data_IF_418606982265
#
_entry.id   IF_418606982265
#
_cell.length_a   1.000
_cell.length_b   1.000
_cell.length_c   1.000
_cell.angle_alpha   90.00
_cell.angle_beta   90.00
_cell.angle_gamma   90.00
#
_symmetry.space_group_name_H-M   'P 1'
#
loop_
_entity.id
_entity.type
_entity.pdbx_description
1 polymer ?
#
# COMPACT_ATOMS: atom_id res chain seq x y z
N UNK A 1 -21.51 -28.80 24.73
CA UNK A 1 -21.33 -30.23 24.07
C UNK A 1 -19.96 -29.58 23.77
N UNK A 2 -18.74 -30.52 24.75
CA UNK A 2 -17.52 -30.52 24.38
C UNK A 2 -16.73 -29.27 23.91
N UNK A 3 -16.88 -28.54 22.95
CA UNK A 3 -16.75 -27.24 22.04
C UNK A 3 -16.48 -25.52 23.54
N UNK A 4 -17.36 -25.82 23.96
CA UNK A 4 -17.59 -24.32 24.84
C UNK A 4 -16.42 -24.73 25.93
N UNK A 5 -15.66 -25.79 26.23
CA UNK A 5 -14.89 -25.79 27.44
C UNK A 5 -13.68 -25.61 27.03
N UNK A 6 -13.16 -25.14 25.30
CA UNK A 6 -12.08 -24.50 25.15
C UNK A 6 -12.06 -23.28 25.01
N UNK A 7 -11.54 -22.37 25.76
CA UNK A 7 -11.86 -20.59 25.62
C UNK A 7 -11.08 -19.88 24.31
N UNK A 8 -10.77 -21.28 23.22
CA UNK A 8 -10.56 -20.88 21.90
C UNK A 8 -11.45 -20.39 20.98
N UNK A 9 -12.66 -20.93 21.07
CA UNK A 9 -13.99 -20.65 20.84
C UNK A 9 -14.50 -19.18 20.69
N UNK A 10 -14.08 -18.73 21.99
CA UNK A 10 -14.83 -16.88 22.21
C UNK A 10 -13.63 -16.02 21.47
N UNK A 11 -12.15 -16.36 21.15
CA UNK A 11 -11.41 -15.84 20.51
C UNK A 11 -11.54 -15.32 19.11
N UNK A 12 -12.06 -16.83 18.32
CA UNK A 12 -12.34 -16.75 17.41
C UNK A 12 -13.06 -16.31 16.76
N UNK A 13 -14.63 -15.91 17.42
CA UNK A 13 -15.49 -15.12 17.78
C UNK A 13 -15.62 -13.93 17.77
N UNK A 14 -14.59 -13.57 18.88
CA UNK A 14 -13.84 -12.09 18.97
C UNK A 14 -13.56 -11.28 17.50
N UNK A 15 -12.57 -12.28 17.02
CA UNK A 15 -12.14 -11.94 15.74
C UNK A 15 -12.57 -11.64 14.45
N UNK A 16 -13.27 -12.65 14.50
CA UNK A 16 -14.43 -12.33 13.27
C UNK A 16 -15.62 -11.14 13.57
N UNK A 17 -16.06 -11.13 14.84
CA UNK A 17 -16.72 -9.78 14.86
C UNK A 17 -15.71 -8.43 14.43
N UNK A 18 -14.87 -8.17 14.64
CA UNK A 18 -13.45 -7.64 14.84
C UNK A 18 -13.60 -7.26 12.91
N UNK A 19 -13.20 -8.23 12.25
CA UNK A 19 -13.18 -7.85 10.73
C UNK A 19 -15.02 -7.97 10.51
N UNK A 20 -16.31 -7.59 11.37
CA UNK A 20 -17.25 -7.37 10.48
C UNK A 20 -17.22 -5.82 10.92
N UNK A 21 -16.94 -5.66 11.80
CA UNK A 21 -16.73 -3.79 12.13
C UNK A 21 -16.02 -3.59 11.29
N UNK A 22 -14.79 -4.02 10.88
CA UNK A 22 -13.76 -2.96 10.28
C UNK A 22 -14.57 -3.11 8.93
N UNK A 23 -15.29 -3.88 7.92
CA UNK A 23 -15.78 -4.10 7.27
C UNK A 23 -17.54 -3.14 6.89
N UNK A 24 -17.61 -2.61 7.98
CA UNK A 24 -18.25 -1.57 8.14
C UNK A 24 -18.37 -0.33 7.86
N UNK A 25 -17.18 -0.13 9.07
CA UNK A 25 -16.45 1.37 9.24
C UNK A 25 -15.56 1.45 7.45
N UNK A 26 -14.89 0.91 6.98
CA UNK A 26 -14.56 0.61 5.78
C UNK A 26 -15.27 0.96 4.32
N UNK A 27 -14.79 2.50 4.03
CA UNK A 27 -15.42 2.64 2.57
C UNK A 27 -14.77 1.91 1.57
N UNK A 28 -15.46 0.37 1.53
CA UNK A 28 -15.24 -0.25 0.10
C UNK A 28 -16.00 -0.10 -1.41
N UNK A 29 -15.38 -0.81 -2.43
CA UNK A 29 -16.08 -0.34 -3.49
C UNK A 29 -17.08 -1.98 -3.60
N UNK A 30 -18.52 -1.86 -3.89
CA UNK A 30 -19.49 -2.80 -3.54
C UNK A 30 -19.17 -4.36 -4.03
N UNK A 31 -18.36 -4.75 -5.08
CA UNK A 31 -17.63 -6.06 -5.25
C UNK A 31 -17.03 -6.03 -4.22
N UNK A 32 -16.08 -5.27 -3.82
CA UNK A 32 -14.76 -5.86 -2.74
C UNK A 32 -15.55 -5.95 -1.45
N UNK A 33 -16.55 -5.00 -1.39
CA UNK A 33 -16.79 -5.32 0.25
C UNK A 33 -18.08 -6.85 0.11
N UNK A 34 -18.49 -7.10 -0.91
CA UNK A 34 -19.48 -8.11 -1.24
C UNK A 34 -18.42 -9.48 -1.08
N UNK A 35 -17.46 -9.63 -1.81
CA UNK A 35 -16.88 -10.79 -1.78
C UNK A 35 -15.82 -10.75 -0.28
N UNK A 36 -15.29 -9.72 0.37
CA UNK A 36 -14.70 -9.86 1.92
C UNK A 36 -15.65 -10.39 2.97
N UNK A 37 -17.24 -9.78 2.64
CA UNK A 37 -18.15 -10.04 3.74
C UNK A 37 -18.51 -12.09 3.79
N UNK A 38 -18.47 -12.37 2.04
CA UNK A 38 -18.43 -13.71 2.02
C UNK A 38 -17.24 -14.74 2.58
N UNK A 39 -16.06 -14.02 2.74
CA UNK A 39 -14.87 -14.65 3.26
C UNK A 39 -14.99 -14.57 4.69
N UNK A 40 -15.14 -13.78 5.14
CA UNK A 40 -15.56 -13.83 7.19
C UNK A 40 -16.50 -14.85 7.21
N UNK A 41 -17.49 -14.89 6.48
CA UNK A 41 -19.07 -15.98 6.42
C UNK A 41 -18.25 -17.06 6.09
N UNK A 42 -17.41 -17.31 5.96
CA UNK A 42 -16.30 -18.58 5.47
C UNK A 42 -15.59 -18.72 6.45
N UNK A 43 -15.26 -18.00 6.91
CA UNK A 43 -13.89 -17.93 8.12
C UNK A 43 -14.78 -18.60 9.83
N UNK A 44 -15.98 -17.94 9.70
CA UNK A 44 -17.34 -18.33 11.15
C UNK A 44 -17.46 -19.79 11.25
N UNK A 45 -17.53 -20.15 9.48
CA UNK A 45 -17.51 -21.52 9.47
C UNK A 45 -17.04 -22.58 9.76
N UNK A 46 -15.30 -22.05 9.49
CA UNK A 46 -14.31 -22.45 9.17
C UNK A 46 -13.54 -23.31 10.62
N UNK A 47 -13.02 -24.39 10.81
CA UNK A 47 -12.57 -24.52 11.99
C UNK A 47 -10.74 -23.95 11.65
N UNK A 48 -10.32 -23.87 12.58
CA UNK A 48 -9.09 -23.00 12.66
C UNK A 48 -8.12 -24.41 13.19
N UNK A 49 -8.28 -25.36 13.24
CA UNK A 49 -7.49 -26.87 12.61
C UNK A 49 -7.53 -27.10 11.42
N UNK A 50 -8.52 -25.89 10.43
CA UNK A 50 -8.17 -26.27 8.90
C UNK A 50 -6.56 -25.25 8.19
N UNK A 51 -6.19 -26.30 7.26
CA UNK A 51 -5.12 -25.57 6.78
C UNK A 51 -5.28 -24.43 6.27
N UNK A 52 -7.29 -23.79 5.80
CA UNK A 52 -7.56 -23.38 4.87
C UNK A 52 -8.09 -21.79 5.99
N UNK A 53 -8.17 -21.98 7.17
CA UNK A 53 -8.46 -21.09 7.90
C UNK A 53 -7.20 -19.89 7.91
N UNK A 54 -5.81 -19.86 7.99
CA UNK A 54 -5.30 -19.50 8.56
C UNK A 54 -4.95 -18.40 7.33
N UNK A 55 -5.28 -19.24 5.82
CA UNK A 55 -5.40 -18.13 4.39
C UNK A 55 -6.21 -17.41 4.69
N UNK A 56 -7.14 -17.55 4.55
CA UNK A 56 -8.58 -16.87 4.64
C UNK A 56 -8.36 -16.12 5.86
N UNK A 57 -8.25 -15.64 6.63
CA UNK A 57 -8.15 -14.91 8.03
C UNK A 57 -7.33 -14.24 7.32
N UNK A 58 -5.81 -14.39 6.86
CA UNK A 58 -4.46 -13.37 6.68
C UNK A 58 -4.88 -13.05 5.09
N UNK A 59 -5.68 -13.19 4.55
CA UNK A 59 -6.33 -12.55 3.15
C UNK A 59 -7.00 -11.33 3.52
N UNK A 60 -8.86 -11.70 4.30
CA UNK A 60 -9.26 -10.84 5.08
C UNK A 60 -8.11 -9.69 5.87
N UNK A 61 -7.82 -9.94 6.50
CA UNK A 61 -6.52 -9.12 7.78
C UNK A 61 -5.86 -8.45 6.39
N UNK A 62 -5.13 -8.58 5.26
CA UNK A 62 -4.34 -7.72 4.35
C UNK A 62 -5.24 -6.81 3.60
N UNK A 63 -6.50 -7.36 2.92
CA UNK A 63 -7.14 -6.40 2.56
C UNK A 63 -8.11 -5.51 3.29
N UNK A 64 -8.37 -5.59 4.61
CA UNK A 64 -9.16 -4.47 5.18
C UNK A 64 -7.92 -3.46 5.93
N UNK A 65 -6.45 -3.85 5.80
CA UNK A 65 -5.11 -2.81 6.07
C UNK A 65 -4.67 -2.88 4.74
N UNK A 66 -5.49 -2.30 3.45
CA UNK A 66 -5.17 -1.31 2.18
C UNK A 66 -6.06 -0.46 2.51
N UNK A 67 -5.48 0.95 1.89
CA UNK A 67 -5.99 2.05 1.83
C UNK A 67 -6.43 2.02 0.62
N UNK A 68 -8.07 1.58 0.61
CA UNK A 68 -8.69 1.49 -0.85
C UNK A 68 -9.44 2.74 -0.82
N UNK A 69 -9.65 3.61 -0.22
CA UNK A 69 -10.29 5.14 -0.18
C UNK A 69 -9.54 6.09 0.74
N UNK A 70 -8.80 5.47 0.97
CA UNK A 70 -7.88 6.45 2.00
C UNK A 70 -6.87 7.36 1.25
N UNK A 71 -6.64 8.72 0.69
CA UNK A 71 -5.78 9.05 -0.38
C UNK A 71 -4.77 10.48 0.61
N UNK A 72 -3.77 10.58 0.53
CA UNK A 72 -2.98 11.75 0.39
C UNK A 72 -3.64 13.02 0.10
N UNK A 73 -3.71 14.20 0.88
CA UNK A 73 -4.52 15.24 0.45
C UNK A 73 -3.19 15.68 -0.46
N UNK A 74 -3.45 16.18 -1.92
CA UNK A 74 -2.69 16.41 -2.91
C UNK A 74 -2.74 17.95 -2.80
N UNK A 75 -2.00 18.84 -2.14
CA UNK A 75 -2.24 20.23 -2.20
C UNK A 75 -0.58 20.87 -2.48
N UNK A 76 -0.60 21.27 -3.78
CA UNK A 76 1.53 21.36 -3.93
C UNK A 76 1.28 22.99 -4.65
N UNK A 77 1.86 23.50 -4.51
CA UNK A 77 2.74 24.64 -4.99
C UNK A 77 4.07 24.60 -5.63
N UNK A 78 4.00 25.35 -6.97
CA UNK A 78 5.87 25.31 -7.50
C UNK A 78 6.48 25.85 -6.95
N UNK A 79 6.13 26.95 -5.80
CA UNK A 79 6.96 27.85 -5.05
C UNK A 79 7.77 27.46 -3.91
N UNK A 80 6.54 26.32 -3.32
CA UNK A 80 7.07 25.17 -1.94
C UNK A 80 7.80 24.27 -2.56
N UNK A 81 7.68 23.82 -3.45
CA UNK A 81 8.28 22.94 -4.05
C UNK A 81 9.85 22.97 -4.33
N UNK A 82 9.74 24.29 -4.95
CA UNK A 82 11.17 24.63 -5.42
C UNK A 82 11.70 24.60 -3.80
N UNK A 83 11.21 25.76 -2.71
CA UNK A 83 11.60 25.73 -1.66
C UNK A 83 12.00 24.44 -1.10
N UNK A 84 11.47 23.44 -0.97
CA UNK A 84 11.88 22.44 -0.43
C UNK A 84 13.16 21.55 -1.12
N UNK A 85 13.06 21.54 -2.46
CA UNK A 85 14.37 21.19 -3.29
C UNK A 85 15.40 22.06 -3.29
N UNK A 86 15.30 23.15 -3.14
CA UNK A 86 16.14 23.81 -2.54
C UNK A 86 16.89 23.38 -1.29
N UNK A 87 16.33 23.52 -0.02
CA UNK A 87 16.37 23.17 1.40
C UNK A 87 17.21 22.02 1.28
N UNK A 88 16.99 20.47 0.98
CA UNK A 88 17.07 19.51 0.87
C UNK A 88 18.52 19.39 0.18
N UNK A 89 18.60 19.79 -1.17
CA UNK A 89 19.79 19.61 -2.15
C UNK A 89 19.98 20.65 -2.62
N UNK A 90 21.97 21.04 -2.35
CA UNK A 90 22.32 21.86 -3.17
C UNK A 90 23.24 21.54 -4.38
N UNK A 91 23.07 22.67 -4.84
CA UNK A 91 22.85 22.86 -6.37
C UNK A 91 21.95 22.34 -7.70
N UNK A 92 22.48 21.11 -8.37
CA UNK A 92 21.29 20.55 -9.16
C UNK A 92 20.37 21.38 -10.11
N UNK A 93 20.62 22.34 -10.28
CA UNK A 93 19.97 23.80 -11.09
C UNK A 93 18.53 22.79 -11.89
N UNK A 94 19.43 22.31 -13.01
CA UNK A 94 18.88 21.19 -14.38
C UNK A 94 17.76 20.00 -13.31
N UNK A 95 18.20 19.38 -12.59
CA UNK A 95 17.76 18.15 -12.20
C UNK A 95 16.29 19.00 -11.53
N UNK A 96 16.38 20.06 -10.43
CA UNK A 96 15.25 20.87 -9.52
C UNK A 96 14.38 21.55 -10.98
N UNK A 97 14.82 21.83 -11.93
CA UNK A 97 13.77 22.30 -12.86
C UNK A 97 13.17 21.14 -13.71
N UNK A 98 14.08 20.27 -13.89
CA UNK A 98 12.96 19.63 -14.64
C UNK A 98 12.10 18.56 -13.67
N UNK A 99 12.15 18.83 -12.45
CA UNK A 99 11.41 18.13 -11.41
C UNK A 99 10.20 18.90 -11.46
N UNK A 100 10.07 20.38 -11.41
CA UNK A 100 9.26 21.58 -11.17
C UNK A 100 8.47 21.50 -12.46
N UNK A 101 9.12 21.75 -13.92
CA UNK A 101 8.31 21.15 -14.97
C UNK A 101 7.43 19.69 -15.08
N UNK A 102 8.15 18.73 -14.41
CA UNK A 102 7.18 17.12 -14.58
C UNK A 102 5.85 17.77 -13.63
N UNK A 103 6.31 18.76 -12.29
CA UNK A 103 5.07 18.54 -11.42
C UNK A 103 4.24 19.79 -12.02
N UNK A 104 4.46 20.73 -12.67
CA UNK A 104 3.59 21.61 -13.38
C UNK A 104 2.99 21.09 -14.26
N UNK A 105 3.25 19.88 -15.30
CA UNK A 105 2.46 19.46 -16.02
C UNK A 105 1.21 18.49 -15.35
N UNK A 106 1.64 18.32 -14.33
CA UNK A 106 0.48 17.12 -13.24
C UNK A 106 -0.62 17.81 -12.59
N UNK A 107 0.22 19.04 -12.11
CA UNK A 107 -0.96 20.33 -11.81
C UNK A 107 -2.18 20.65 -12.76
N UNK A 108 -1.80 20.91 -14.16
CA UNK A 108 -2.32 21.36 -14.85
C UNK A 108 -2.67 20.10 -15.41
N UNK A 109 -2.85 19.40 -15.59
CA UNK A 109 -3.71 17.81 -15.83
C UNK A 109 -3.87 16.95 -15.15
N UNK A 110 -4.26 16.86 -13.84
CA UNK A 110 -3.95 15.60 -13.32
C UNK A 110 -4.58 14.32 -13.64
N UNK A 111 -5.37 14.30 -14.89
CA UNK A 111 -5.63 12.70 -15.55
C UNK A 111 -4.44 12.46 -16.28
N UNK A 112 -3.16 13.34 -16.94
CA UNK A 112 -2.60 13.68 -18.14
C UNK A 112 -1.77 11.80 -17.45
N UNK A 113 -1.37 10.90 -18.61
CA UNK A 113 -0.26 10.32 -18.29
C UNK A 113 0.82 10.36 -18.08
N UNK A 114 1.53 11.28 -17.39
CA UNK A 114 2.78 11.96 -17.55
C UNK A 114 3.94 10.58 -17.10
N UNK A 115 4.62 10.82 -18.10
CA UNK A 115 6.05 10.05 -17.96
C UNK A 115 6.48 9.71 -16.66
N UNK A 116 7.13 8.42 -16.04
CA UNK A 116 7.75 8.33 -14.79
C UNK A 116 9.08 8.85 -15.09
N UNK A 117 9.47 9.91 -13.94
CA UNK A 117 10.47 9.98 -13.80
C UNK A 117 11.57 9.06 -13.69
N UNK A 118 12.61 9.26 -14.05
CA UNK A 118 13.66 8.16 -13.71
C UNK A 118 15.29 8.59 -13.84
N UNK A 119 15.73 8.63 -12.61
CA UNK A 119 16.91 9.15 -11.90
C UNK A 119 18.12 8.00 -12.55
N UNK A 120 18.86 8.67 -13.00
CA UNK A 120 20.11 7.97 -13.53
C UNK A 120 21.41 8.83 -13.15
N UNK A 121 22.17 8.04 -12.21
CA UNK A 121 23.91 8.49 -12.04
C UNK A 121 24.54 7.27 -10.86
N UNK A 122 25.71 7.81 -10.39
CA UNK A 122 26.40 6.73 -9.60
C UNK A 122 25.39 6.66 -8.14
N UNK A 123 25.93 5.77 -7.47
CA UNK A 123 25.50 5.33 -6.26
C UNK A 123 25.98 6.32 -5.54
N UNK A 124 25.23 7.31 -4.18
CA UNK A 124 25.50 8.45 -3.30
C UNK A 124 24.95 9.53 -4.25
N UNK A 125 24.63 10.05 -5.03
CA UNK A 125 24.24 11.11 -5.76
C UNK A 125 22.93 11.73 -5.45
N UNK A 126 22.49 11.11 -4.19
CA UNK A 126 21.50 11.09 -3.97
C UNK A 126 19.53 11.69 -4.78
N UNK A 127 19.86 10.30 -5.14
CA UNK A 127 18.61 10.11 -6.47
C UNK A 127 16.99 9.03 -5.29
N UNK A 128 17.95 9.10 -4.65
CA UNK A 128 16.86 8.61 -3.10
C UNK A 128 15.88 9.74 -2.25
N UNK A 129 16.94 10.57 -1.61
CA UNK A 129 16.25 11.74 -1.17
C UNK A 129 15.57 12.47 -2.05
N UNK A 130 16.06 13.03 -3.46
CA UNK A 130 15.27 13.73 -4.35
C UNK A 130 13.91 13.11 -4.01
N UNK A 131 13.80 12.00 -4.46
CA UNK A 131 12.31 11.15 -4.31
C UNK A 131 12.16 11.65 -2.85
N UNK A 132 12.14 11.57 -2.24
CA UNK A 132 11.90 12.28 -0.95
C UNK A 132 11.37 13.44 -0.75
N UNK A 133 12.29 14.28 -1.46
CA UNK A 133 11.74 15.66 -1.12
C UNK A 133 10.41 16.34 -2.08
N UNK A 134 10.77 15.18 -3.53
CA UNK A 134 9.30 15.45 -4.39
C UNK A 134 8.38 14.89 -3.51
N UNK A 135 8.06 13.92 -2.87
CA UNK A 135 7.18 13.10 -2.42
C UNK A 135 6.33 14.07 -1.20
N UNK A 136 7.35 14.68 -0.06
CA UNK A 136 6.96 16.34 0.76
C UNK A 136 6.73 17.32 0.11
N UNK A 137 7.28 17.41 -0.97
CA UNK A 137 6.71 19.07 -1.92
C UNK A 137 5.42 18.53 -2.33
N UNK A 138 4.50 17.57 -2.59
CA UNK A 138 3.67 16.77 -3.21
C UNK A 138 2.56 16.59 -1.88
N UNK A 139 2.87 16.61 -0.94
CA UNK A 139 2.21 16.03 0.80
C UNK A 139 1.77 14.45 0.57
N UNK A 140 2.62 13.60 0.11
CA UNK A 140 2.33 12.35 0.31
C UNK A 140 3.17 11.42 0.78
N UNK A 141 2.79 10.43 0.85
CA UNK A 141 3.59 9.52 1.52
C UNK A 141 4.61 8.99 0.86
N UNK A 142 5.80 8.54 1.12
CA UNK A 142 7.03 8.36 0.35
C UNK A 142 7.09 6.58 1.09
N UNK A 143 7.37 6.02 -0.30
CA UNK A 143 7.65 4.38 0.21
C UNK A 143 8.87 3.92 -1.18
N UNK A 144 9.58 3.28 -0.51
CA UNK A 144 10.95 2.76 -1.24
C UNK A 144 10.37 0.87 -1.36
N UNK A 145 10.36 0.74 -2.94
CA UNK A 145 10.51 -0.36 -3.52
C UNK A 145 11.66 -0.68 -3.91
N UNK A 146 12.52 -1.82 -3.66
CA UNK A 146 14.07 -2.02 -4.22
C UNK A 146 13.67 -3.13 -5.13
N UNK A 147 13.74 -3.10 -6.11
CA UNK A 147 14.06 -3.96 -7.36
C UNK A 147 15.54 -4.87 -7.75
N UNK A 148 16.43 -4.54 -7.26
CA UNK A 148 17.85 -5.31 -7.21
C UNK A 148 18.10 -5.76 -6.57
N UNK A 149 18.13 -7.64 -7.44
CA UNK A 149 18.31 -8.31 -7.17
C UNK A 149 17.10 -9.54 -7.32
N UNK A 150 15.47 -9.08 -7.91
CA UNK A 150 14.90 -9.71 -8.19
C UNK A 150 14.77 -10.60 -9.13
N UNK A 151 14.18 -11.98 -9.20
CA UNK A 151 14.19 -13.13 -9.57
C UNK A 151 13.31 -13.72 -10.30
N UNK A 152 12.21 -13.31 -9.58
CA UNK A 152 10.47 -13.62 -9.46
C UNK A 152 10.20 -12.36 -9.70
N UNK A 153 8.90 -12.60 -10.75
CA UNK A 153 7.64 -11.61 -10.75
C UNK A 153 7.12 -11.90 -9.27
N UNK A 154 7.19 -13.06 -8.90
CA UNK A 154 6.09 -13.07 -7.65
C UNK A 154 6.76 -12.60 -6.31
N UNK A 155 7.67 -11.93 -6.28
CA UNK A 155 8.24 -10.88 -5.62
C UNK A 155 7.41 -9.48 -5.83
N UNK A 156 7.58 -9.13 -6.76
CA UNK A 156 5.91 -8.09 -6.78
C UNK A 156 5.03 -7.79 -7.12
N UNK A 157 4.87 -9.30 -7.29
CA UNK A 157 3.35 -9.39 -7.70
C UNK A 157 2.22 -9.84 -6.09
N UNK A 158 2.85 -10.81 -5.70
CA UNK A 158 2.62 -12.32 -5.22
C UNK A 158 2.54 -13.27 -5.32
N UNK A 159 2.34 -14.39 -4.53
CA UNK A 159 1.71 -15.79 -4.97
C UNK A 159 -0.12 -15.76 -4.56
N UNK A 160 -0.31 -16.53 -5.59
CA UNK A 160 -1.41 -16.99 -5.56
C UNK A 160 -2.17 -17.48 -4.00
N UNK A 161 -2.97 -17.20 -3.45
CA UNK A 161 -3.08 -17.56 -1.94
C UNK A 161 -3.75 -19.02 -1.64
N UNK A 162 -3.55 -19.85 -3.14
CA UNK A 162 -3.66 -21.02 -2.79
C UNK A 162 -2.57 -21.91 -2.94
N UNK A 163 -1.04 -21.56 -2.62
CA UNK A 163 -0.10 -22.02 -2.41
C UNK A 163 -0.14 -21.92 -0.98
N UNK A 164 1.04 -22.88 -0.25
CA UNK A 164 1.22 -22.74 1.19
C UNK A 164 2.31 -21.97 1.07
N UNK A 165 2.35 -21.03 2.43
CA UNK A 165 2.86 -19.77 2.66
C UNK A 165 2.85 -18.52 1.44
N UNK A 166 1.91 -18.12 0.52
CA UNK A 166 1.55 -17.56 -0.02
C UNK A 166 1.75 -16.09 0.58
N UNK A 167 2.29 -14.55 0.15
CA UNK A 167 3.02 -13.92 0.84
C UNK A 167 2.00 -12.75 -0.32
N UNK A 168 1.87 -11.55 0.23
CA UNK A 168 1.29 -10.65 -0.77
C UNK A 168 2.61 -10.13 -0.93
N UNK A 169 2.82 -9.64 -2.72
CA UNK A 169 3.93 -8.71 -3.46
C UNK A 169 4.75 -7.45 -2.79
N UNK A 170 5.69 -7.23 -2.92
CA UNK A 170 6.22 -5.88 -2.53
C UNK A 170 5.76 -4.77 -2.55
N UNK A 171 4.78 -4.50 -4.05
CA UNK A 171 3.94 -3.81 -4.04
C UNK A 171 2.67 -3.21 -2.95
N UNK A 172 1.55 -4.61 -2.89
CA UNK A 172 0.71 -4.48 -1.78
C UNK A 172 1.47 -4.20 -0.71
N UNK A 173 2.81 -4.99 -0.04
CA UNK A 173 3.45 -4.68 1.40
C UNK A 173 3.46 -3.10 1.32
N UNK A 174 4.28 -2.58 0.14
CA UNK A 174 4.42 -1.15 0.12
C UNK A 174 2.97 -0.24 0.49
N UNK A 175 2.12 -0.71 -0.57
CA UNK A 175 0.69 0.42 -0.75
C UNK A 175 -0.27 0.28 1.46
N UNK A 176 0.32 -0.94 1.62
CA UNK A 176 -0.23 -1.19 3.21
C UNK A 176 0.72 -0.23 4.51
N UNK A 177 2.13 -0.19 4.32
CA UNK A 177 3.00 0.53 5.44
C UNK A 177 2.29 2.39 4.62
N UNK A 178 2.38 2.97 3.01
CA UNK A 178 2.03 4.22 3.50
C UNK A 178 0.28 4.54 3.63
N UNK A 179 -0.18 3.70 3.78
CA UNK A 179 -1.84 3.95 4.44
C UNK A 179 -2.30 4.86 3.89
N UNK A 180 -2.38 5.28 2.37
CA UNK A 180 -3.12 6.38 1.72
C UNK A 180 -2.61 6.36 0.39
#
# INVERSE_FOLDING_TARGET
>A
SIREELGDDGAEAEEVEQFRERLKELELPTEIHKELKKEVDRLERSSSSSPDYQITRSYIELALDLPWKSLSEDEFDLKGARKILDDDHHGLKEIKERILEHLAVMKMNPDAKAPILLFVGPPGVGKTSLGQSIARAMGRKFERVALGGLSDEAELRGHRRTYVGAMPGRLLTALRRAGT
#
